data_IF_709041348695
#
_entry.id   IF_709041348695
#
_cell.length_a   1.000
_cell.length_b   1.000
_cell.length_c   1.000
_cell.angle_alpha   90.00
_cell.angle_beta   90.00
_cell.angle_gamma   90.00
#
_symmetry.space_group_name_H-M   'P 1'
#
loop_
_entity.id
_entity.type
_entity.pdbx_description
1 polymer ?
#
# COMPACT_ATOMS: atom_id res chain seq x y z
N UNK A 1 -25.74 7.95 -20.69
CA UNK A 1 -24.75 6.75 -20.66
C UNK A 1 -23.35 7.15 -20.17
N UNK A 2 -22.76 8.02 -20.50
CA UNK A 2 -21.99 8.54 -20.10
C UNK A 2 -21.65 8.86 -18.20
N UNK A 3 -22.90 9.04 -17.35
CA UNK A 3 -23.43 9.44 -16.41
C UNK A 3 -23.33 7.99 -15.40
N UNK A 4 -23.78 7.31 -16.07
CA UNK A 4 -24.14 6.06 -15.41
C UNK A 4 -22.86 5.20 -15.12
N UNK A 5 -22.17 4.94 -16.21
CA UNK A 5 -20.63 4.78 -16.08
C UNK A 5 -19.78 5.71 -15.18
N UNK A 6 -19.81 7.11 -15.15
CA UNK A 6 -18.65 7.72 -14.47
C UNK A 6 -19.58 6.92 -12.75
N UNK A 7 -21.11 7.17 -12.62
CA UNK A 7 -20.95 6.81 -11.23
C UNK A 7 -20.72 5.18 -10.51
N UNK A 8 -20.38 4.37 -11.75
CA UNK A 8 -20.22 2.80 -11.51
C UNK A 8 -18.63 3.31 -11.10
N UNK A 9 -17.85 3.87 -12.01
CA UNK A 9 -16.37 3.91 -11.49
C UNK A 9 -16.13 4.26 -10.72
N UNK A 10 -16.94 5.90 -9.84
CA UNK A 10 -16.66 6.22 -8.25
C UNK A 10 -17.17 5.23 -7.29
N UNK A 11 -17.89 4.46 -7.71
CA UNK A 11 -18.55 3.51 -6.84
C UNK A 11 -17.25 2.48 -6.53
N UNK A 12 -16.91 1.60 -7.65
CA UNK A 12 -15.49 1.10 -7.70
C UNK A 12 -14.83 1.05 -6.49
N UNK A 13 -14.44 2.32 -7.16
CA UNK A 13 -13.04 3.03 -6.69
C UNK A 13 -12.97 2.91 -4.95
N UNK A 14 -14.88 3.97 -4.12
CA UNK A 14 -15.20 3.88 -3.40
C UNK A 14 -15.09 2.41 -2.45
N UNK A 15 -15.45 1.04 -3.26
CA UNK A 15 -15.55 -0.22 -2.64
C UNK A 15 -13.56 -0.31 -2.72
N UNK A 16 -13.45 -0.03 -3.79
CA UNK A 16 -11.74 -0.84 -3.27
C UNK A 16 -10.80 0.00 -2.18
N UNK A 17 -11.05 1.88 -2.03
CA UNK A 17 -10.92 2.69 -0.52
C UNK A 17 -11.08 1.50 -0.04
N UNK A 18 -12.23 1.51 0.72
CA UNK A 18 -12.91 0.24 1.83
C UNK A 18 -12.49 -0.58 2.17
N UNK A 19 -11.72 -1.34 0.67
CA UNK A 19 -11.05 -3.03 1.09
C UNK A 19 -10.02 -2.65 1.89
N UNK A 20 -9.16 -1.46 1.00
CA UNK A 20 -7.94 -1.21 1.15
C UNK A 20 -7.72 -0.81 2.96
N UNK A 21 -8.74 0.26 3.28
CA UNK A 21 -8.76 0.34 4.75
C UNK A 21 -9.08 -0.45 5.43
N UNK A 22 -10.20 -1.21 5.72
CA UNK A 22 -10.10 -2.76 5.99
C UNK A 22 -8.80 -3.64 6.37
N UNK A 23 -8.16 -3.46 5.33
CA UNK A 23 -6.97 -4.27 5.22
C UNK A 23 -5.30 -3.53 6.14
N UNK A 24 -5.56 -2.27 5.78
CA UNK A 24 -4.92 -1.60 6.46
C UNK A 24 -5.31 -1.55 8.16
N UNK A 25 -6.87 -1.53 8.04
CA UNK A 25 -7.05 -1.67 9.80
C UNK A 25 -6.56 -2.77 10.38
N UNK A 26 -6.79 -3.70 9.93
CA UNK A 26 -6.36 -5.55 10.19
C UNK A 26 -4.86 -5.55 10.34
N UNK A 27 -3.95 -5.04 9.97
CA UNK A 27 -3.09 -5.08 9.47
C UNK A 27 -1.76 -4.54 10.56
N UNK A 28 -2.54 -3.29 11.03
CA UNK A 28 -2.43 -2.00 12.43
C UNK A 28 -3.07 -2.64 13.14
N UNK A 29 -3.87 -3.02 13.54
CA UNK A 29 -5.10 -2.95 14.45
C UNK A 29 -5.09 -1.45 15.05
N UNK A 30 -5.68 -1.17 14.13
CA UNK A 30 -6.00 0.36 14.25
C UNK A 30 -7.23 1.03 13.67
N UNK A 31 -8.19 1.52 14.05
CA UNK A 31 -9.26 2.40 13.25
C UNK A 31 -8.85 3.45 12.51
N UNK A 32 -9.33 3.01 11.55
CA UNK A 32 -9.43 4.33 10.13
C UNK A 32 -9.90 5.05 10.02
N UNK A 33 -10.11 6.45 9.19
CA UNK A 33 -10.92 6.96 9.11
C UNK A 33 -11.80 6.43 7.99
N UNK A 34 -13.20 7.63 7.61
CA UNK A 34 -13.85 6.56 6.22
C UNK A 34 -13.30 6.95 5.17
N UNK A 35 -13.76 5.97 4.02
CA UNK A 35 -13.04 6.21 2.88
C UNK A 35 -12.78 7.08 1.87
N UNK A 36 -13.76 8.21 2.37
CA UNK A 36 -13.83 9.81 1.82
C UNK A 36 -12.53 10.41 2.20
N UNK A 37 -12.27 10.13 3.16
CA UNK A 37 -11.39 10.83 4.20
C UNK A 37 -10.23 10.04 4.43
N UNK A 38 -9.51 8.39 3.99
CA UNK A 38 -8.37 7.84 3.56
C UNK A 38 -7.46 8.51 3.07
N UNK A 39 -7.86 8.88 1.91
CA UNK A 39 -7.23 9.79 1.11
C UNK A 39 -6.32 10.57 1.29
N UNK A 40 -7.08 11.62 2.32
CA UNK A 40 -6.24 12.12 2.78
C UNK A 40 -5.56 12.28 3.94
N UNK A 41 -5.78 11.30 4.66
CA UNK A 41 -4.94 10.73 5.73
C UNK A 41 -3.85 9.81 5.43
N UNK A 42 -3.79 9.23 4.25
CA UNK A 42 -2.82 8.96 4.05
C UNK A 42 -1.28 9.98 3.05
N UNK A 43 -1.39 11.04 2.88
CA UNK A 43 -0.67 12.18 2.52
C UNK A 43 -0.19 12.62 3.33
N UNK A 44 0.07 12.24 4.84
CA UNK A 44 1.09 12.30 5.32
C UNK A 44 2.24 11.25 5.97
N UNK A 45 1.50 9.89 4.96
CA UNK A 45 2.42 8.84 5.00
C UNK A 45 2.85 8.16 6.54
N UNK A 46 2.26 8.87 6.91
CA UNK A 46 2.33 8.46 8.59
C UNK A 46 1.74 6.51 8.71
N UNK A 47 0.46 6.73 8.09
CA UNK A 47 -0.36 5.11 7.81
C UNK A 47 0.86 4.14 7.15
N UNK A 48 0.94 4.29 6.08
CA UNK A 48 1.77 4.02 5.16
C UNK A 48 3.15 3.52 5.78
N UNK A 49 4.01 4.33 6.38
CA UNK A 49 5.34 3.95 7.02
C UNK A 49 4.93 2.94 8.01
N UNK A 50 3.89 3.24 9.19
CA UNK A 50 3.50 2.18 9.92
C UNK A 50 2.94 0.61 9.48
N UNK A 51 2.32 0.85 8.17
CA UNK A 51 2.34 -0.45 7.60
C UNK A 51 3.51 -0.62 6.87
N UNK A 52 4.15 0.02 6.59
CA UNK A 52 5.69 -0.45 5.92
C UNK A 52 6.53 -1.34 7.28
N UNK A 53 6.41 -0.72 8.81
CA UNK A 53 6.93 -0.73 9.52
C UNK A 53 6.48 -2.99 9.91
N UNK A 54 4.98 -2.93 9.71
CA UNK A 54 4.51 -4.42 9.96
C UNK A 54 5.08 -5.70 9.31
N UNK A 55 5.59 -5.31 8.11
CA UNK A 55 6.48 -6.66 7.05
C UNK A 55 7.55 -6.27 6.94
N UNK A 56 8.24 -5.00 7.20
CA UNK A 56 9.51 -4.67 7.12
C UNK A 56 10.26 -3.69 8.49
N UNK A 57 10.64 -4.57 9.44
CA UNK A 57 10.39 -3.70 10.80
C UNK A 57 11.87 -3.04 10.43
N UNK A 58 12.78 -3.78 9.96
CA UNK A 58 13.94 -3.49 10.04
C UNK A 58 14.57 -2.23 8.96
N UNK A 59 14.01 -1.93 8.09
CA UNK A 59 14.12 -0.82 7.35
C UNK A 59 13.42 0.54 7.46
N UNK A 60 11.83 0.12 8.22
CA UNK A 60 10.73 0.99 8.62
C UNK A 60 11.29 1.16 9.99
N UNK A 61 12.02 1.70 11.18
CA UNK A 61 11.73 1.52 12.09
C UNK A 61 10.91 2.22 12.90
N UNK A 62 9.88 2.39 13.64
CA UNK A 62 8.41 3.24 14.13
C UNK A 62 9.59 4.36 14.88
N UNK A 63 10.54 4.29 15.56
CA UNK A 63 11.14 5.34 16.33
C UNK A 63 11.71 6.60 15.02
N UNK A 64 11.92 6.13 13.87
CA UNK A 64 11.67 6.78 12.86
C UNK A 64 10.83 7.51 11.96
N UNK A 65 9.43 6.83 11.93
CA UNK A 65 8.40 7.52 11.63
C UNK A 65 7.77 9.28 12.56
N UNK A 66 8.34 10.02 11.60
CA UNK A 66 7.87 11.29 11.65
C UNK A 66 6.06 11.93 12.26
N UNK A 67 5.30 11.98 13.44
CA UNK A 67 4.48 12.87 13.59
C UNK A 67 3.58 11.36 13.28
N UNK A 68 4.19 10.39 14.62
CA UNK A 68 3.46 8.95 14.39
C UNK A 68 2.15 9.27 15.03
N UNK A 69 2.24 10.46 15.95
CA UNK A 69 0.58 10.66 16.53
C UNK A 69 -0.22 11.27 15.46
N UNK A 70 0.20 11.50 14.91
CA UNK A 70 -1.09 13.40 13.82
C UNK A 70 -0.78 14.37 14.45
N UNK A 71 -0.43 14.75 15.44
CA UNK A 71 -0.60 16.02 16.42
C UNK A 71 -0.33 16.73 15.37
N UNK A 72 0.92 17.00 15.06
CA UNK A 72 1.62 17.87 14.01
C UNK A 72 0.45 18.18 12.66
N UNK A 73 0.26 16.96 12.21
CA UNK A 73 -0.37 17.31 11.02
C UNK A 73 -2.39 17.83 11.79
N UNK A 74 -2.54 17.27 12.60
CA UNK A 74 -3.88 18.00 13.48
C UNK A 74 -4.01 19.24 13.66
N UNK A 75 -2.53 19.80 14.25
CA UNK A 75 -2.49 20.82 14.34
C UNK A 75 -1.86 22.38 13.79
N UNK A 76 -1.61 21.68 12.18
CA UNK A 76 -0.44 22.71 11.47
C UNK A 76 -0.91 22.07 9.83
N UNK A 77 -1.25 20.59 10.35
CA UNK A 77 -1.15 20.24 8.54
C UNK A 77 -0.32 19.64 8.02
N UNK A 78 -0.07 19.68 6.92
CA UNK A 78 1.00 19.07 6.23
C UNK A 78 2.16 19.69 5.83
N UNK A 79 3.01 18.90 6.96
CA UNK A 79 4.66 19.45 6.97
C UNK A 79 5.55 18.66 5.64
N UNK A 80 6.53 19.11 5.37
CA UNK A 80 7.53 18.41 4.59
C UNK A 80 7.83 17.01 4.68
N UNK A 81 8.37 17.19 6.25
CA UNK A 81 9.28 15.89 6.84
C UNK A 81 8.23 14.79 6.97
N UNK A 82 6.59 15.03 7.16
CA UNK A 82 6.24 13.71 5.93
C UNK A 82 6.05 12.59 4.87
N UNK A 83 7.08 13.63 3.40
CA UNK A 83 7.55 13.23 2.78
C UNK A 83 8.38 11.98 3.36
N UNK A 84 9.35 12.28 4.66
CA UNK A 84 10.31 11.11 5.02
C UNK A 84 9.68 9.65 5.31
N UNK A 85 8.40 9.55 5.62
CA UNK A 85 7.48 8.60 6.14
C UNK A 85 6.76 7.86 4.93
N UNK A 86 6.28 8.58 3.83
CA UNK A 86 6.54 8.05 2.37
C UNK A 86 7.50 7.07 1.73
N UNK A 87 8.48 8.15 2.04
CA UNK A 87 10.01 7.00 1.33
C UNK A 87 10.22 6.22 2.28
N UNK A 88 10.03 5.64 3.64
CA UNK A 88 10.39 4.98 4.06
C UNK A 88 9.21 3.54 3.81
N UNK A 89 7.81 3.93 3.35
CA UNK A 89 7.58 2.74 2.97
C UNK A 89 7.85 2.51 1.64
N UNK A 90 8.07 3.43 0.46
CA UNK A 90 8.87 2.81 -0.37
C UNK A 90 10.16 2.18 -0.07
N UNK A 91 10.50 2.32 0.46
CA UNK A 91 12.37 1.63 0.79
C UNK A 91 11.34 0.24 1.39
N UNK A 92 10.34 0.48 2.33
CA UNK A 92 9.96 -1.06 3.04
C UNK A 92 9.53 -2.03 1.47
N UNK A 93 8.37 -1.09 0.85
CA UNK A 93 8.27 -2.41 -0.42
C UNK A 93 9.00 -2.82 -1.08
N UNK A 94 10.39 -1.80 -1.58
CA UNK A 94 11.38 -2.69 -2.21
C UNK A 94 12.15 -3.46 -1.29
N UNK A 95 12.36 -3.48 -0.26
CA UNK A 95 12.72 -4.79 0.52
C UNK A 95 12.26 -5.58 0.69
N UNK A 96 10.54 -6.44 0.31
CA UNK A 96 10.10 -7.15 0.28
C UNK A 96 9.93 -7.73 -1.02
N UNK A 97 10.65 -6.84 -2.22
CA UNK A 97 10.61 -7.52 -3.66
C UNK A 97 9.07 -6.97 -4.42
N UNK A 98 8.49 -6.02 -3.58
CA UNK A 98 7.35 -5.53 -4.31
C UNK A 98 8.31 -5.09 -5.84
N UNK A 99 7.63 -5.54 -7.23
CA UNK A 99 8.31 -4.74 -8.11
C UNK A 99 8.03 -3.34 -8.42
N UNK A 100 8.91 -2.65 -8.50
CA UNK A 100 8.79 -1.06 -9.00
C UNK A 100 7.83 -0.45 -9.60
N UNK A 101 7.48 -1.16 -10.40
CA UNK A 101 5.95 -0.88 -10.92
C UNK A 101 4.40 -0.37 -10.77
N UNK A 102 4.73 -0.84 -9.36
CA UNK A 102 3.52 -0.86 -8.31
C UNK A 102 4.01 0.38 -7.48
N UNK A 103 5.05 0.71 -7.45
CA UNK A 103 5.29 2.14 -6.71
C UNK A 103 5.54 3.11 -7.19
N UNK A 104 4.07 4.13 -5.89
CA UNK A 104 3.71 5.58 -6.63
C UNK A 104 4.81 6.53 -6.05
N UNK A 105 4.86 7.25 -6.63
CA UNK A 105 5.99 8.24 -6.37
C UNK A 105 5.66 9.41 -5.18
N UNK A 106 6.33 10.03 -4.58
CA UNK A 106 6.04 10.79 -3.23
C UNK A 106 5.13 11.92 -3.10
N UNK A 107 5.35 12.51 -4.91
CA UNK A 107 4.54 13.43 -5.15
C UNK A 107 3.40 13.27 -5.20
N UNK A 108 2.93 11.59 -5.77
CA UNK A 108 1.31 11.52 -6.06
C UNK A 108 1.04 11.68 -4.91
N UNK A 109 1.68 10.75 -3.59
CA UNK A 109 0.72 10.76 -2.16
C UNK A 109 0.77 12.20 -1.55
N UNK A 110 2.01 13.08 -1.76
CA UNK A 110 1.85 14.20 -1.05
C UNK A 110 1.46 14.95 -1.25
N UNK A 111 1.38 15.67 -2.24
CA UNK A 111 0.38 16.34 -3.17
C UNK A 111 -1.12 16.02 -3.55
N UNK A 112 -1.03 15.31 -3.32
CA UNK A 112 -2.29 14.17 -3.88
C UNK A 112 -2.59 14.14 -5.25
N UNK A 113 -1.33 14.28 -6.23
CA UNK A 113 -1.40 14.29 -7.70
C UNK A 113 -2.46 12.95 -8.51
N UNK A 114 -1.96 11.82 -7.50
CA UNK A 114 -2.18 10.46 -8.07
C UNK A 114 -2.59 9.34 -6.92
N UNK A 115 -3.44 9.54 -6.02
CA UNK A 115 -4.09 8.72 -4.98
C UNK A 115 -5.10 7.27 -5.38
N UNK A 116 -5.53 7.36 -7.13
CA UNK A 116 -5.55 6.36 -7.53
C UNK A 116 -4.00 5.15 -7.47
N UNK A 117 -3.34 6.05 -8.07
CA UNK A 117 -1.86 4.60 -7.88
C UNK A 117 -1.40 4.44 -6.66
N UNK A 118 -1.75 4.99 -5.36
CA UNK A 118 -1.51 4.71 -4.09
C UNK A 118 -2.63 3.52 -3.45
N UNK A 119 -3.53 3.63 -3.80
CA UNK A 119 -4.97 2.45 -3.63
C UNK A 119 -4.65 1.01 -4.30
N UNK A 120 -3.99 1.70 -5.98
CA UNK A 120 -3.48 0.46 -6.82
C UNK A 120 -2.11 -0.42 -5.99
N UNK A 121 -1.18 0.14 -5.78
CA UNK A 121 -0.24 -0.67 -4.77
C UNK A 121 -0.34 -0.50 -3.51
N UNK A 122 -0.98 -0.36 -2.86
CA UNK A 122 -1.62 -1.40 -1.46
C UNK A 122 -1.96 -2.45 -2.26
N UNK A 123 -3.20 -2.50 -2.78
CA UNK A 123 -4.00 -3.29 -3.22
C UNK A 123 -2.99 -4.62 -4.15
N UNK A 124 -1.73 -4.18 -4.71
CA UNK A 124 -0.71 -4.85 -5.04
C UNK A 124 -0.19 -5.42 -4.13
N UNK A 125 0.44 -4.84 -2.99
CA UNK A 125 1.17 -5.29 -1.88
C UNK A 125 0.25 -6.15 -0.97
N UNK A 126 -0.67 -5.58 -0.82
CA UNK A 126 -2.07 -7.00 0.07
C UNK A 126 -1.89 -8.50 -0.88
N UNK A 127 -2.16 -8.59 -1.93
CA UNK A 127 -1.82 -9.69 -2.51
C UNK A 127 -0.12 -10.24 -2.63
N UNK A 128 0.49 -9.89 -2.43
CA UNK A 128 2.24 -9.86 -2.45
C UNK A 128 1.87 -10.59 -1.02
N UNK A 129 2.10 -9.71 -0.33
CA UNK A 129 1.99 -10.08 1.21
C UNK A 129 1.20 -11.47 1.38
N UNK A 130 0.11 -11.31 1.61
CA UNK A 130 -0.90 -12.97 1.50
C UNK A 130 -0.07 -13.69 0.86
N UNK A 131 0.40 -13.98 -0.53
CA UNK A 131 1.39 -14.72 -1.09
C UNK A 131 2.15 -14.90 -0.16
N UNK A 132 3.34 -14.05 0.41
CA UNK A 132 4.43 -14.69 1.29
C UNK A 132 4.06 -14.80 3.05
N UNK A 133 2.75 -15.00 3.14
CA UNK A 133 1.84 -15.56 4.60
C UNK A 133 2.38 -14.45 5.32
N UNK A 134 2.54 -13.50 4.99
CA UNK A 134 2.79 -12.29 6.12
C UNK A 134 1.40 -11.27 6.71
N UNK A 135 0.59 -11.39 5.73
CA UNK A 135 -0.38 -10.39 5.72
C UNK A 135 -2.11 -11.12 5.56
N UNK A 136 -2.71 -10.80 5.92
CA UNK A 136 -4.64 -11.04 5.39
C UNK A 136 -4.53 -10.85 3.83
N UNK A 137 -5.56 -11.62 3.75
CA UNK A 137 -5.81 -11.51 2.09
C UNK A 137 -6.85 -10.42 2.33
N UNK A 138 -6.38 -9.51 1.20
CA UNK A 138 -7.55 -8.14 1.09
C UNK A 138 -9.20 -8.63 0.59
N UNK A 139 -10.28 -8.59 1.18
CA UNK A 139 -11.42 -8.60 0.93
C UNK A 139 -11.67 -7.86 -0.30
N UNK A 140 -12.33 -8.70 -0.76
CA UNK A 140 -13.21 -7.98 -2.24
C UNK A 140 -15.12 -7.52 -1.63
N UNK A 141 -15.23 -6.31 -1.48
CA UNK A 141 -16.12 -5.70 -0.99
C UNK A 141 -17.37 -5.31 -2.30
N UNK A 142 -16.76 -5.61 -3.42
CA UNK A 142 -17.27 -5.01 -4.97
C UNK A 142 -18.66 -5.64 -4.35
N UNK A 143 -19.54 -4.36 -4.68
CA UNK A 143 -20.86 -5.07 -4.92
C UNK A 143 -21.75 -5.62 -3.94
N UNK A 144 -21.06 -5.64 -2.49
CA UNK A 144 -21.28 -6.07 -0.89
C UNK A 144 -21.74 -4.56 0.19
N UNK A 145 -21.02 -3.77 -0.41
CA UNK A 145 -21.28 -2.41 0.31
C UNK A 145 -22.15 -1.34 -0.14
N UNK A 146 -22.95 -0.74 0.23
CA UNK A 146 -23.96 0.20 -0.05
C UNK A 146 -23.21 1.62 0.14
N UNK A 147 -22.91 2.89 -0.83
CA UNK A 147 -22.34 4.26 -0.82
C UNK A 147 -23.79 4.93 -0.48
N UNK A 148 -23.61 5.90 0.02
CA UNK A 148 -24.56 7.22 0.21
C UNK A 148 -24.34 7.48 -1.33
N UNK A 149 -25.43 8.19 -2.06
CA UNK A 149 -25.31 9.05 -2.97
C UNK A 149 -24.21 10.61 -3.09
N UNK A 150 -24.01 11.20 -1.83
CA UNK A 150 -23.38 12.10 -1.54
C UNK A 150 -22.24 11.65 -1.21
N UNK A 151 -21.51 10.60 -0.89
CA UNK A 151 -20.14 9.93 -0.94
C UNK A 151 -19.40 9.22 -2.32
N UNK A 152 -20.86 8.77 -3.32
CA UNK A 152 -20.43 8.32 -4.68
C UNK A 152 -20.40 9.64 -5.65
N UNK A 153 -21.20 10.74 -5.34
CA UNK A 153 -20.98 12.52 -6.00
C UNK A 153 -19.90 12.46 -5.78
N UNK A 154 -19.60 12.79 -4.77
CA UNK A 154 -18.06 13.36 -3.85
C UNK A 154 -17.22 12.72 -4.41
N UNK A 155 -16.94 11.31 -4.50
CA UNK A 155 -15.72 10.53 -5.14
C UNK A 155 -15.43 10.88 -6.73
N UNK A 156 -16.90 11.25 -7.24
CA UNK A 156 -16.64 11.25 -8.87
C UNK A 156 -15.95 12.54 -9.12
N UNK A 157 -16.41 13.66 -8.30
CA UNK A 157 -16.21 14.77 -8.28
C UNK A 157 -14.46 14.81 -8.36
N UNK A 158 -14.08 14.33 -7.40
CA UNK A 158 -12.78 14.18 -7.58
C UNK A 158 -11.93 13.40 -8.66
N UNK A 159 -12.76 12.03 -8.90
CA UNK A 159 -12.03 11.76 -9.94
C UNK A 159 -12.04 12.54 -11.41
N UNK A 160 -13.20 13.58 -11.63
CA UNK A 160 -12.87 14.06 -12.07
C UNK A 160 -12.15 15.24 -12.45
N UNK A 161 -11.41 16.13 -11.20
CA UNK A 161 -10.67 16.86 -11.18
C UNK A 161 -9.34 15.89 -11.19
N UNK A 162 -8.82 14.49 -11.43
CA UNK A 162 -7.95 14.30 -11.00
C UNK A 162 -7.69 13.72 -12.52
N UNK A 163 -8.55 13.91 -13.34
CA UNK A 163 -8.89 13.52 -15.13
C UNK A 163 -8.48 11.88 -15.22
N UNK A 164 -7.96 11.18 -13.97
CA UNK A 164 -6.65 9.88 -14.14
C UNK A 164 -7.65 8.77 -14.89
N UNK A 165 -7.26 7.97 -15.83
CA UNK A 165 -7.94 6.52 -15.82
C UNK A 165 -7.74 5.75 -14.63
N UNK A 166 -8.57 4.86 -14.00
CA UNK A 166 -8.46 4.02 -12.92
C UNK A 166 -7.50 2.96 -13.53
N UNK A 167 -6.56 2.72 -12.77
CA UNK A 167 -5.96 1.56 -13.22
C UNK A 167 -6.56 0.19 -13.22
N UNK A 168 -6.41 -1.08 -13.75
CA UNK A 168 -7.02 -1.92 -13.60
C UNK A 168 -6.71 -3.11 -13.16
N UNK A 169 -7.26 -2.94 -11.65
CA UNK A 169 -7.38 -4.12 -10.19
C UNK A 169 -7.94 -5.22 -10.77
N UNK A 170 -8.50 -5.79 -11.72
CA UNK A 170 -8.70 -6.48 -11.89
C UNK A 170 -7.60 -7.48 -12.72
N UNK A 171 -6.77 -6.55 -12.73
CA UNK A 171 -5.07 -7.40 -13.87
C UNK A 171 -3.92 -7.42 -12.75
N UNK A 172 -4.61 -6.77 -11.32
CA UNK A 172 -3.07 -6.68 -10.67
C UNK A 172 -2.66 -8.16 -10.27
N UNK A 173 -3.20 -9.20 -10.14
CA UNK A 173 -2.75 -10.61 -9.62
C UNK A 173 -1.79 -10.86 -10.85
N UNK A 174 -2.35 -10.77 -12.09
CA UNK A 174 -1.85 -11.19 -13.18
C UNK A 174 -0.84 -10.53 -13.33
N UNK A 175 -0.30 -9.46 -13.19
CA UNK A 175 0.73 -8.42 -13.82
C UNK A 175 1.68 -8.87 -12.62
N UNK A 176 1.48 -8.74 -11.22
CA UNK A 176 2.25 -9.29 -10.18
C UNK A 176 2.57 -10.67 -10.28
N UNK A 177 1.93 -11.82 -11.17
CA UNK A 177 2.27 -13.17 -11.39
C UNK A 177 3.53 -12.99 -12.49
N UNK A 178 3.30 -12.30 -13.44
CA UNK A 178 4.03 -12.00 -14.53
C UNK A 178 5.61 -11.28 -14.27
N UNK A 179 5.19 -10.04 -13.42
CA UNK A 179 6.58 -9.68 -13.11
C UNK A 179 7.36 -10.41 -12.16
N UNK A 180 6.98 -11.38 -11.05
CA UNK A 180 7.83 -12.38 -10.20
C UNK A 180 8.56 -13.29 -10.83
N UNK A 181 7.30 -14.06 -12.23
CA UNK A 181 7.81 -15.09 -12.72
C UNK A 181 8.80 -14.96 -13.64
N UNK A 182 9.36 -13.09 -13.95
CA UNK A 182 10.36 -12.97 -15.10
C UNK A 182 11.53 -12.72 -14.03
N UNK A 183 11.17 -12.47 -13.08
CA UNK A 183 12.68 -12.55 -11.98
C UNK A 183 12.90 -13.45 -11.42
N UNK A 184 12.78 -14.66 -11.43
CA UNK A 184 12.80 -15.96 -11.45
C UNK A 184 13.53 -16.47 -12.59
N UNK A 185 13.54 -15.95 -13.48
CA UNK A 185 14.18 -16.46 -14.70
C UNK A 185 15.63 -15.31 -14.89
N UNK A 186 16.05 -14.62 -14.15
CA UNK A 186 17.28 -13.90 -14.20
C UNK A 186 18.26 -14.40 -13.56
N UNK A 187 18.15 -15.29 -12.17
CA UNK A 187 19.18 -15.93 -11.44
C UNK A 187 19.58 -16.81 -11.87
N UNK A 188 20.31 -17.82 -12.70
CA UNK A 188 21.07 -18.96 -13.13
C UNK A 188 21.61 -18.43 -14.02
N UNK A 189 23.25 -17.72 -13.78
CA UNK A 189 24.25 -17.41 -14.90
C UNK A 189 25.70 -16.71 -14.07
N UNK A 190 26.61 -17.44 -13.33
CA UNK A 190 27.51 -17.14 -13.03
C UNK A 190 28.31 -18.13 -12.68
N UNK A 191 29.02 -19.19 -12.99
CA UNK A 191 30.37 -20.59 -12.38
C UNK A 191 31.26 -19.75 -11.29
N UNK A 192 31.78 -20.56 -10.14
CA UNK A 192 32.69 -20.59 -10.19
C UNK A 192 33.39 -19.91 -8.91
N UNK A 193 34.13 -20.68 -7.79
CA UNK A 193 35.07 -20.27 -7.04
C UNK A 193 34.80 -20.99 -5.67
N UNK A 194 35.71 -21.91 -5.51
CA UNK A 194 36.17 -22.98 -4.07
C UNK A 194 36.69 -21.85 -2.75
N UNK A 195 35.89 -22.67 -1.76
CA UNK A 195 36.92 -22.39 -0.12
C UNK A 195 35.98 -22.86 0.74
N UNK A 196 36.51 -23.85 1.44
CA UNK A 196 36.33 -24.56 2.85
C UNK A 196 36.53 -23.82 3.80
N UNK A 197 35.61 -24.08 5.11
CA UNK A 197 35.62 -23.62 6.04
C UNK A 197 34.35 -23.62 7.60
N UNK A 198 34.75 -24.98 8.36
CA UNK A 198 33.74 -25.02 9.21
C UNK A 198 33.48 -23.42 10.07
N UNK A 199 32.48 -23.47 10.81
CA UNK A 199 31.32 -24.66 12.10
C UNK A 199 30.51 -23.51 12.15
N UNK A 200 29.70 -24.41 12.95
CA UNK A 200 28.12 -23.74 13.31
C UNK A 200 27.56 -22.77 14.67
N UNK A 201 26.80 -21.88 14.05
CA UNK A 201 26.17 -21.36 15.63
C UNK A 201 25.70 -20.04 15.57
N UNK A 202 24.68 -19.51 15.44
CA UNK A 202 24.01 -18.42 16.14
C UNK A 202 22.07 -18.21 15.76
N UNK A 203 21.72 -19.09 16.51
CA UNK A 203 20.43 -18.08 17.53
C UNK A 203 19.35 -17.65 15.78
N UNK A 204 18.52 -18.23 15.71
CA UNK A 204 16.96 -17.87 15.03
C UNK A 204 16.48 -17.09 16.15
N UNK A 205 16.83 -16.04 16.21
CA UNK A 205 15.92 -14.72 16.64
C UNK A 205 14.05 -14.78 16.36
N UNK A 206 13.29 -15.59 16.99
CA UNK A 206 11.70 -15.52 16.75
C UNK A 206 11.21 -13.96 16.44
N UNK A 207 11.19 -13.97 15.18
CA UNK A 207 10.21 -12.75 14.94
C UNK A 207 8.86 -13.06 15.15
N UNK A 208 8.13 -12.02 16.12
CA UNK A 208 7.49 -11.91 16.79
C UNK A 208 5.77 -11.76 15.68
N UNK A 209 5.24 -12.88 15.19
CA UNK A 209 3.94 -13.07 15.08
C UNK A 209 3.37 -11.95 15.05
N UNK A 210 2.84 -11.56 14.25
CA UNK A 210 1.81 -10.60 14.28
C UNK A 210 0.23 -11.67 14.64
N UNK A 211 0.05 -11.90 15.64
CA UNK A 211 -1.52 -12.16 16.13
C UNK A 211 -2.68 -11.88 15.66
N UNK A 212 -2.96 -12.20 14.62
CA UNK A 212 -4.58 -11.47 13.96
C UNK A 212 -5.80 -12.21 15.54
#
# INVERSE_FOLDING_TARGET
MDEERRQNIAYQYLCRLEEAKRWMETCLSEELPPPTELEETLRNGVVLAKLGHCFAPTVVPLKKIYDREQMRYKAAGLHFRHTDNINYWRDAMSHVGLPSIFHPETTDIYDKKNMPRVVYCIHALSLYLFKLGLAPQIQDLYGKVDFTEEEITNMKRELEKYGLQLPAFSRIGGILANELSVDEAAGDGAQGGSGAGQQPGQDLGSAPKCQI
#
